data_IF_754560937686
#
_entry.id   IF_754560937686
#
_cell.length_a   1.000
_cell.length_b   1.000
_cell.length_c   1.000
_cell.angle_alpha   90.00
_cell.angle_beta   90.00
_cell.angle_gamma   90.00
#
_symmetry.space_group_name_H-M   'P 1'
#
loop_
_entity.id
_entity.type
_entity.pdbx_description
1 polymer ?
#
# COMPACT_ATOMS: atom_id res chain seq x y z
N UNK A 1 2.03 6.97 19.33
CA UNK A 1 0.86 7.33 18.60
C UNK A 1 1.32 6.62 16.90
N UNK A 2 2.78 7.08 16.08
CA UNK A 2 3.78 6.17 15.56
C UNK A 2 3.98 4.82 15.37
N UNK A 3 4.34 4.76 16.90
CA UNK A 3 5.07 3.25 17.65
C UNK A 3 3.38 2.11 17.03
N UNK A 4 2.47 2.43 17.77
CA UNK A 4 1.44 1.65 17.97
C UNK A 4 0.92 1.20 16.64
N UNK A 5 1.10 2.51 15.03
CA UNK A 5 1.00 2.71 13.84
C UNK A 5 1.74 1.65 13.36
N UNK A 6 3.32 1.83 13.69
CA UNK A 6 3.92 0.91 13.06
C UNK A 6 4.38 -0.46 12.93
N UNK A 7 3.13 -0.62 14.78
CA UNK A 7 2.68 -1.95 14.87
C UNK A 7 1.48 -2.98 14.02
N UNK A 8 0.56 -1.59 13.86
CA UNK A 8 -0.52 -1.71 13.20
C UNK A 8 -0.08 -2.78 11.80
N UNK A 9 1.38 -1.27 11.09
CA UNK A 9 1.75 -1.71 10.12
C UNK A 9 2.18 -3.09 9.49
N UNK A 10 3.48 -3.43 10.39
CA UNK A 10 4.08 -4.44 10.45
C UNK A 10 3.58 -5.46 10.73
N UNK A 11 2.15 -5.81 11.59
CA UNK A 11 1.12 -6.60 11.59
C UNK A 11 0.30 -7.30 10.68
N UNK A 12 0.22 -6.07 9.24
CA UNK A 12 -0.67 -6.69 8.67
C UNK A 12 -0.37 -8.11 7.62
N UNK A 13 -1.64 -9.08 7.41
CA UNK A 13 -1.19 -10.16 6.88
C UNK A 13 -2.51 -10.26 6.02
N UNK A 14 -2.14 -10.87 4.72
CA UNK A 14 -3.07 -10.70 3.58
C UNK A 14 -3.00 -12.10 3.11
N UNK A 15 -2.53 -12.84 3.33
CA UNK A 15 -2.88 -14.50 3.33
C UNK A 15 -2.89 -16.02 4.48
N UNK A 16 -3.54 -15.31 5.46
CA UNK A 16 -4.20 -15.80 6.52
C UNK A 16 -5.06 -15.19 7.20
N UNK A 17 -5.92 -15.88 7.96
CA UNK A 17 -7.18 -15.36 9.26
C UNK A 17 -6.43 -14.81 10.15
N UNK A 18 -6.72 -13.42 10.45
CA UNK A 18 -6.26 -12.16 11.24
C UNK A 18 -5.81 -13.23 12.53
N UNK A 19 -5.18 -13.02 13.58
CA UNK A 19 -4.67 -13.17 14.80
C UNK A 19 -5.90 -12.72 15.74
N UNK A 20 -5.85 -13.71 16.64
CA UNK A 20 -6.56 -13.05 17.67
C UNK A 20 -7.18 -11.82 18.27
N UNK A 21 -5.97 -11.01 18.29
CA UNK A 21 -6.66 -9.48 18.29
C UNK A 21 -7.56 -8.85 17.29
N UNK A 22 -7.05 -8.98 16.19
CA UNK A 22 -7.82 -8.90 14.93
C UNK A 22 -9.03 -9.60 14.58
N UNK A 23 -9.35 -10.25 15.29
CA UNK A 23 -10.77 -11.13 15.34
C UNK A 23 -11.31 -10.27 16.37
N UNK A 24 -10.93 -10.57 17.14
CA UNK A 24 -11.72 -9.61 18.75
C UNK A 24 -12.20 -8.30 18.40
N UNK A 25 -11.22 -7.39 17.33
CA UNK A 25 -11.65 -6.15 16.75
C UNK A 25 -12.74 -5.95 15.91
N UNK A 26 -12.82 -7.26 15.00
CA UNK A 26 -13.37 -7.24 13.94
C UNK A 26 -14.85 -7.55 14.39
N UNK A 27 -15.33 -8.41 15.69
CA UNK A 27 -16.22 -8.22 16.26
C UNK A 27 -17.27 -7.39 16.45
N UNK A 28 -16.52 -6.38 16.73
CA UNK A 28 -17.49 -4.72 17.17
C UNK A 28 -17.66 -4.62 18.27
N UNK A 29 -17.75 -5.65 19.08
CA UNK A 29 -17.82 -5.75 20.79
C UNK A 29 -17.04 -4.47 21.45
N UNK A 30 -16.13 -3.98 20.71
CA UNK A 30 -15.19 -2.83 21.37
C UNK A 30 -15.01 -1.75 20.59
N UNK A 31 -16.22 -1.50 19.57
CA UNK A 31 -15.98 -0.64 18.65
C UNK A 31 -16.38 1.24 19.56
N UNK A 32 -17.56 0.92 20.70
CA UNK A 32 -17.98 1.59 21.14
C UNK A 32 -17.35 1.98 22.25
N UNK A 33 -16.67 1.29 23.06
CA UNK A 33 -15.01 1.56 23.96
C UNK A 33 -14.20 2.24 23.42
N UNK A 34 -14.33 1.90 22.12
CA UNK A 34 -12.78 2.53 21.37
C UNK A 34 -13.17 3.94 20.42
N UNK A 35 -14.55 4.55 20.43
CA UNK A 35 -14.79 5.45 20.07
C UNK A 35 -14.18 6.56 20.54
N UNK A 36 -14.05 7.00 21.96
CA UNK A 36 -13.59 7.91 22.64
C UNK A 36 -12.14 8.14 22.17
N UNK A 37 -11.52 7.57 21.97
CA UNK A 37 -9.73 7.06 22.01
C UNK A 37 -9.78 7.55 19.77
N UNK A 38 -10.47 7.29 19.27
CA UNK A 38 -10.36 7.69 17.56
C UNK A 38 -10.96 8.66 17.90
N UNK A 39 -11.71 9.61 18.42
CA UNK A 39 -12.31 10.95 18.15
C UNK A 39 -10.40 11.51 18.68
N UNK A 40 -10.44 11.46 20.01
CA UNK A 40 -9.40 12.26 20.15
C UNK A 40 -7.92 11.91 19.78
N UNK A 41 -7.52 11.02 18.74
CA UNK A 41 -6.99 11.11 17.62
C UNK A 41 -7.07 12.00 16.80
N UNK A 42 -7.86 11.82 15.76
CA UNK A 42 -8.60 12.46 14.84
C UNK A 42 -8.95 13.75 15.25
N UNK A 43 -8.73 14.03 16.38
CA UNK A 43 -8.76 15.79 17.05
C UNK A 43 -7.62 15.90 17.07
N UNK A 44 -6.52 15.54 17.23
CA UNK A 44 -5.36 15.90 17.29
C UNK A 44 -4.28 16.62 16.36
N UNK A 45 -4.21 17.86 16.56
CA UNK A 45 -3.13 18.73 15.46
C UNK A 45 -2.37 17.69 14.85
N UNK A 46 -1.56 16.72 16.10
CA UNK A 46 -0.63 15.83 15.80
C UNK A 46 -0.97 14.47 14.22
N UNK A 47 -1.95 14.73 13.67
CA UNK A 47 -2.58 13.65 12.95
C UNK A 47 -3.55 14.31 11.38
N UNK A 48 -2.98 15.74 12.17
CA UNK A 48 -4.29 16.63 10.89
C UNK A 48 -3.77 16.45 9.92
N UNK A 49 -2.15 15.74 9.15
CA UNK A 49 -1.60 15.44 8.40
C UNK A 49 -2.31 14.42 7.59
N UNK A 50 -3.05 13.46 7.85
CA UNK A 50 -3.33 11.46 8.64
C UNK A 50 -4.71 11.38 7.00
N UNK A 51 -5.08 13.37 6.52
CA UNK A 51 -5.98 13.36 6.13
C UNK A 51 -6.05 14.24 4.67
N UNK A 52 -4.61 14.79 4.87
CA UNK A 52 -4.34 15.46 3.48
C UNK A 52 -3.64 14.63 2.45
N UNK A 53 -4.22 15.56 1.37
CA UNK A 53 -3.32 15.42 -0.10
C UNK A 53 -1.73 14.84 0.20
N UNK A 54 -1.07 14.59 -1.23
CA UNK A 54 0.17 13.82 -1.40
C UNK A 54 1.17 15.38 -0.86
N UNK A 55 2.15 15.69 -0.80
CA UNK A 55 3.08 16.57 -0.56
C UNK A 55 3.66 16.71 -1.80
N UNK A 56 2.60 17.80 -2.57
CA UNK A 56 4.24 18.07 -3.81
C UNK A 56 5.66 17.86 -3.89
N UNK A 57 5.90 19.26 -3.13
CA UNK A 57 6.87 20.02 -2.90
C UNK A 57 7.80 19.08 -2.30
N UNK A 58 7.29 18.02 -1.01
CA UNK A 58 8.30 17.67 0.15
C UNK A 58 7.88 16.01 0.21
N UNK A 59 8.86 15.68 -1.33
CA UNK A 59 8.70 14.03 -1.25
C UNK A 59 9.63 13.64 -1.65
N UNK A 60 9.94 11.85 -0.83
CA UNK A 60 11.42 11.49 -1.15
C UNK A 60 11.20 9.95 -1.13
N UNK A 61 11.81 9.76 -2.46
CA UNK A 61 12.01 8.14 -2.93
C UNK A 61 12.75 7.33 -1.74
N UNK A 62 11.82 6.16 -1.56
CA UNK A 62 12.36 5.01 -0.29
C UNK A 62 12.71 3.73 -0.88
N UNK A 63 13.99 3.42 -1.19
CA UNK A 63 14.52 2.12 -1.54
C UNK A 63 15.32 1.61 -0.69
N UNK A 64 14.95 -0.12 -0.19
CA UNK A 64 15.81 -1.11 0.57
C UNK A 64 16.77 -1.56 -0.11
N UNK A 65 16.98 -1.17 -1.36
CA UNK A 65 17.87 -1.47 -2.01
C UNK A 65 19.45 -0.07 -2.40
N UNK A 66 20.73 -0.51 -2.13
CA UNK A 66 21.97 0.57 -2.25
C UNK A 66 21.72 1.27 -3.96
N UNK A 67 21.57 2.49 -4.09
CA UNK A 67 21.40 3.04 -5.16
C UNK A 67 22.49 2.53 -6.31
N UNK A 68 23.45 1.88 -5.98
CA UNK A 68 24.66 1.17 -7.46
C UNK A 68 23.77 0.20 -7.65
N UNK A 69 23.31 -0.68 -7.02
CA UNK A 69 22.51 -1.73 -7.40
C UNK A 69 21.09 -1.37 -7.79
N UNK A 70 20.61 -0.33 -7.84
CA UNK A 70 19.17 0.32 -8.31
C UNK A 70 19.28 0.46 -9.67
N UNK A 71 18.28 -1.15 -10.48
CA UNK A 71 18.53 -0.98 -11.80
C UNK A 71 17.39 -0.40 -12.58
N UNK A 72 16.82 0.80 -11.75
CA UNK A 72 15.25 1.84 -12.42
C UNK A 72 14.68 0.59 -12.26
N UNK A 73 13.48 1.75 -12.52
CA UNK A 73 11.62 0.54 -12.73
C UNK A 73 11.59 -0.21 -13.29
N UNK A 74 11.67 -2.00 -13.02
CA UNK A 74 11.83 -2.79 -14.06
C UNK A 74 10.71 -3.32 -14.71
N UNK A 75 10.46 -2.59 -16.27
CA UNK A 75 9.56 -3.06 -17.06
C UNK A 75 8.36 -2.43 -17.60
N UNK A 76 7.76 -2.60 -18.50
CA UNK A 76 6.75 -2.09 -19.13
C UNK A 76 5.11 -2.12 -18.72
N UNK A 77 4.36 -1.51 -18.00
CA UNK A 77 3.49 -2.14 -17.26
C UNK A 77 2.20 -2.69 -18.09
N UNK A 78 2.66 -2.61 -19.38
CA UNK A 78 1.89 -3.25 -20.36
C UNK A 78 2.00 -4.45 -20.76
N UNK A 79 3.30 -5.17 -20.19
CA UNK A 79 4.00 -6.67 -20.48
C UNK A 79 3.39 -7.51 -19.14
N UNK A 80 3.67 -6.85 -17.69
CA UNK A 80 2.82 -7.24 -16.90
C UNK A 80 1.33 -7.29 -16.64
N UNK A 81 0.54 -6.12 -16.87
CA UNK A 81 -0.95 -6.54 -17.57
C UNK A 81 -1.15 -7.58 -18.29
N UNK A 82 -0.44 -8.02 -18.75
CA UNK A 82 -0.72 -9.23 -20.36
C UNK A 82 -0.71 -10.45 -19.87
N UNK A 83 0.73 -10.56 -18.94
CA UNK A 83 1.37 -11.53 -18.03
C UNK A 83 0.39 -12.09 -16.99
N UNK A 84 -0.65 -11.06 -16.60
CA UNK A 84 -1.07 -11.28 -15.06
C UNK A 84 -2.70 -11.81 -15.36
N UNK A 85 -3.31 -11.25 -16.77
CA UNK A 85 -4.45 -11.78 -17.48
C UNK A 85 -4.10 -12.84 -17.72
N UNK A 86 -2.77 -13.67 -18.17
CA UNK A 86 -2.60 -14.70 -19.03
C UNK A 86 -2.60 -15.59 -17.37
N UNK A 87 -2.52 -15.21 -16.73
CA UNK A 87 -1.88 -15.83 -15.31
C UNK A 87 -3.44 -16.35 -14.81
N UNK A 88 -4.32 -15.01 -14.46
CA UNK A 88 -5.60 -15.55 -14.24
C UNK A 88 -6.57 -16.41 -14.85
N UNK A 89 -6.20 -16.52 -16.10
CA UNK A 89 -6.98 -17.33 -17.09
C UNK A 89 -6.58 -19.12 -16.61
N UNK A 90 -5.28 -18.77 -16.50
CA UNK A 90 -4.76 -19.94 -16.15
C UNK A 90 -5.06 -20.52 -14.96
N UNK A 91 -5.12 -19.88 -13.70
CA UNK A 91 -5.63 -19.98 -12.64
C UNK A 91 -6.91 -20.91 -12.02
N UNK A 92 -7.97 -20.00 -13.14
CA UNK A 92 -8.96 -20.30 -13.20
C UNK A 92 -9.64 -21.41 -13.81
N UNK A 93 -8.76 -22.10 -14.70
CA UNK A 93 -8.72 -23.74 -15.29
C UNK A 93 -7.88 -24.58 -14.23
N UNK A 94 -7.82 -24.45 -13.06
CA UNK A 94 -7.15 -25.62 -12.29
C UNK A 94 -8.05 -26.13 -11.32
N UNK A 95 -8.46 -27.64 -11.23
CA UNK A 95 -8.95 -28.22 -10.43
C UNK A 95 -8.13 -27.87 -9.36
N UNK A 96 -8.78 -27.43 -8.15
CA UNK A 96 -8.17 -26.70 -7.14
C UNK A 96 -8.63 -28.00 -5.89
N UNK A 97 -7.92 -29.09 -5.50
CA UNK A 97 -8.00 -29.60 -4.07
C UNK A 97 -6.24 -29.39 -4.06
N UNK A 98 -5.86 -28.22 -3.15
CA UNK A 98 -4.75 -27.76 -2.65
C UNK A 98 -4.59 -26.16 -2.14
N UNK A 99 -4.58 -26.58 -0.68
CA UNK A 99 -4.69 -25.59 0.51
C UNK A 99 -3.69 -24.90 0.80
N UNK A 100 -2.75 -24.85 -0.16
CA UNK A 100 -1.16 -23.68 0.14
C UNK A 100 -1.18 -23.25 -0.87
N UNK A 101 -1.88 -22.64 -1.99
CA UNK A 101 -1.46 -21.47 -2.99
C UNK A 101 -1.26 -20.41 -2.47
N UNK A 102 0.12 -19.83 -2.14
CA UNK A 102 0.23 -18.82 -1.43
C UNK A 102 1.05 -17.92 -2.69
N UNK A 103 1.31 -16.22 -2.93
CA UNK A 103 2.24 -16.19 -3.69
C UNK A 103 2.09 -14.57 -4.40
N UNK A 104 1.33 -14.01 -4.55
CA UNK A 104 0.94 -12.35 -4.71
C UNK A 104 -0.25 -11.92 -4.54
N UNK A 105 -0.10 -11.11 -3.01
CA UNK A 105 -1.19 -10.69 -2.44
C UNK A 105 -1.30 -9.18 -2.37
N UNK A 106 -0.37 -8.66 -2.92
CA UNK A 106 -0.48 -6.96 -2.79
C UNK A 106 -1.32 -6.59 -3.90
N UNK A 107 -1.86 -5.46 -3.98
CA UNK A 107 -2.49 -4.73 -4.80
C UNK A 107 -1.82 -3.58 -5.26
N UNK A 108 -0.81 -3.33 -4.57
CA UNK A 108 0.39 -2.40 -5.48
C UNK A 108 0.80 -2.40 -6.19
N UNK A 109 1.05 -1.07 -7.08
CA UNK A 109 1.90 -1.38 -8.54
C UNK A 109 3.33 -1.71 -8.25
N UNK A 110 3.57 -3.07 -8.47
CA UNK A 110 5.44 -3.50 -7.60
C UNK A 110 6.18 -3.27 -8.38
N UNK A 111 6.10 -2.01 -9.49
CA UNK A 111 7.22 -1.75 -10.13
C UNK A 111 7.30 0.04 -10.07
N UNK A 112 6.11 0.55 -9.31
CA UNK A 112 6.12 2.28 -8.83
C UNK A 112 7.08 2.21 -8.43
N UNK A 113 7.30 4.07 -8.47
CA UNK A 113 8.88 4.17 -7.47
C UNK A 113 7.75 4.72 -6.56
N UNK A 114 8.15 4.29 -5.30
CA UNK A 114 7.49 4.51 -4.20
C UNK A 114 7.85 5.61 -3.41
N UNK A 115 7.17 6.73 -3.19
CA UNK A 115 7.63 8.36 -2.67
C UNK A 115 6.10 8.24 -1.12
N UNK A 116 7.02 8.83 0.04
CA UNK A 116 6.52 9.37 0.99
C UNK A 116 6.85 10.73 1.27
N UNK A 117 5.91 11.61 2.06
CA UNK A 117 6.01 12.80 2.32
C UNK A 117 7.43 12.51 2.93
N UNK A 118 8.31 13.80 2.81
CA UNK A 118 9.89 14.52 3.78
C UNK A 118 9.51 15.27 5.17
N UNK A 119 10.15 15.38 5.92
CA UNK A 119 10.09 16.01 7.45
C UNK A 119 11.08 15.39 8.30
N UNK A 120 10.74 16.22 9.27
CA UNK A 120 11.51 16.00 10.53
C UNK A 120 11.19 14.78 11.38
N UNK A 121 10.17 13.89 10.77
CA UNK A 121 9.29 12.92 11.45
C UNK A 121 9.86 11.50 10.26
N UNK A 122 10.50 11.96 8.88
CA UNK A 122 11.09 11.10 8.35
C UNK A 122 11.07 9.65 8.93
N UNK A 123 12.30 9.65 9.97
CA UNK A 123 12.62 8.50 10.59
C UNK A 123 11.18 7.33 11.09
N UNK A 124 10.50 7.84 11.41
CA UNK A 124 9.32 7.42 11.84
C UNK A 124 8.20 6.71 10.42
N UNK A 125 8.27 7.43 9.56
CA UNK A 125 7.76 7.04 8.61
C UNK A 125 8.34 5.86 7.70
N UNK A 126 9.54 6.10 7.73
CA UNK A 126 10.35 4.58 7.41
C UNK A 126 10.07 3.49 7.84
N UNK A 127 9.46 3.59 9.45
CA UNK A 127 8.88 2.29 10.16
C UNK A 127 7.54 1.79 9.40
N UNK A 128 6.49 2.63 8.88
CA UNK A 128 5.71 2.28 8.07
C UNK A 128 5.75 1.52 6.85
N UNK A 129 6.15 0.35 7.02
CA UNK A 129 6.46 -0.53 5.93
C UNK A 129 5.68 -1.62 6.21
N UNK A 130 4.73 -2.38 5.20
CA UNK A 130 4.01 -3.63 5.15
C UNK A 130 5.06 -4.45 4.94
N UNK A 131 5.25 -5.82 5.74
CA UNK A 131 5.84 -6.65 5.05
C UNK A 131 7.92 -6.57 5.07
N UNK A 132 8.04 -5.75 6.25
CA UNK A 132 9.57 -5.10 5.91
C UNK A 132 10.28 -5.87 5.80
N UNK A 133 10.18 -6.92 6.13
CA UNK A 133 11.19 -8.41 6.86
C UNK A 133 12.19 -7.97 7.23
N UNK A 134 12.28 -6.90 8.49
CA UNK A 134 13.41 -6.66 9.20
C UNK A 134 14.62 -5.81 8.85
N UNK A 135 13.97 -4.97 7.74
CA UNK A 135 14.91 -4.23 7.03
C UNK A 135 16.09 -3.09 8.38
N UNK A 136 17.32 -3.48 7.76
CA UNK A 136 18.36 -2.81 8.95
C UNK A 136 18.77 -1.39 8.11
N UNK A 137 18.59 -1.16 7.11
CA UNK A 137 19.51 -0.17 6.13
C UNK A 137 18.14 -0.04 4.72
N UNK A 138 18.22 1.37 4.55
CA UNK A 138 17.31 1.90 3.35
C UNK A 138 18.05 3.10 3.28
N UNK A 139 17.47 3.51 1.76
CA UNK A 139 17.94 4.64 1.44
C UNK A 139 16.62 5.49 0.85
N UNK A 140 16.95 7.05 0.89
CA UNK A 140 16.47 7.83 0.85
C UNK A 140 16.89 9.05 -0.58
N UNK A 141 15.93 9.47 -1.39
CA UNK A 141 16.57 10.64 -2.28
C UNK A 141 15.35 11.64 -2.16
N UNK A 142 15.52 12.58 -2.12
CA UNK A 142 14.92 13.85 -2.63
C UNK A 142 14.41 13.78 -4.20
N UNK A 143 12.64 13.66 -4.14
CA UNK A 143 12.37 13.88 -5.63
C UNK A 143 12.05 15.58 -5.95
N UNK A 144 11.91 15.29 -7.19
CA UNK A 144 11.03 16.55 -7.89
C UNK A 144 9.72 15.90 -8.26
N UNK A 145 9.02 16.80 -8.09
CA UNK A 145 7.39 16.10 -8.91
C UNK A 145 6.63 16.71 -9.73
N UNK A 146 6.79 16.33 -11.08
CA UNK A 146 5.84 17.58 -12.41
C UNK A 146 4.96 18.28 -11.97
N UNK A 147 4.93 18.97 -12.30
CA UNK A 147 3.91 20.53 -11.82
C UNK A 147 2.63 19.88 -12.07
N UNK A 148 2.14 19.08 -13.35
CA UNK A 148 1.57 18.85 -14.51
C UNK A 148 1.08 17.15 -13.81
N UNK A 149 1.79 16.69 -13.10
CA UNK A 149 1.54 15.46 -12.65
C UNK A 149 0.34 15.20 -12.19
N UNK A 150 -0.30 14.00 -12.47
CA UNK A 150 -2.06 13.59 -12.41
C UNK A 150 -1.86 12.73 -11.06
N UNK A 151 -1.82 13.06 -9.83
CA UNK A 151 -1.77 12.31 -9.01
C UNK A 151 -3.57 11.63 -8.33
N UNK A 152 -4.07 10.50 -8.44
CA UNK A 152 -4.97 9.95 -7.94
C UNK A 152 -4.86 10.11 -6.12
N UNK A 153 -6.22 10.90 -5.61
CA UNK A 153 -5.56 10.97 -3.57
C UNK A 153 -6.71 9.85 -3.60
N UNK A 154 -6.58 8.92 -2.73
CA UNK A 154 -6.95 7.55 -1.87
C UNK A 154 -7.67 7.94 -0.11
N UNK A 155 -8.17 8.60 -0.24
CA UNK A 155 -8.76 9.18 1.63
C UNK A 155 -9.23 8.29 2.18
N UNK A 156 -10.45 7.00 1.52
CA UNK A 156 -11.49 6.56 1.60
C UNK A 156 -11.67 5.06 1.06
N UNK A 157 -12.24 3.78 1.51
CA UNK A 157 -12.45 2.71 0.74
C UNK A 157 -13.10 2.97 -0.71
N UNK A 158 -14.26 3.96 -0.60
CA UNK A 158 -15.25 4.34 -1.17
C UNK A 158 -14.28 4.84 -2.45
N UNK A 159 -13.05 5.74 -2.30
CA UNK A 159 -12.44 6.06 -3.70
C UNK A 159 -11.33 5.06 -4.22
N UNK A 160 -11.14 4.05 -3.34
CA UNK A 160 -10.38 2.89 -3.74
C UNK A 160 -11.27 2.05 -4.57
N UNK A 161 -12.52 1.76 -3.91
CA UNK A 161 -13.82 1.25 -4.63
C UNK A 161 -14.06 1.94 -6.36
N UNK A 162 -14.11 3.17 -6.20
CA UNK A 162 -14.05 3.98 -7.40
C UNK A 162 -12.89 3.43 -8.38
N UNK A 163 -11.87 3.50 -7.89
CA UNK A 163 -10.65 3.05 -8.72
C UNK A 163 -10.84 1.57 -9.04
N UNK A 164 -11.23 0.93 -8.85
CA UNK A 164 -11.49 -0.27 -9.18
C UNK A 164 -12.38 -0.65 -9.68
N UNK A 165 -14.04 -0.14 -9.74
CA UNK A 165 -15.16 -0.03 -10.61
C UNK A 165 -14.38 0.38 -12.07
N UNK A 166 -13.65 1.73 -12.35
CA UNK A 166 -13.32 2.30 -13.65
C UNK A 166 -12.58 1.58 -14.25
N UNK A 167 -11.41 1.41 -13.11
CA UNK A 167 -10.34 0.46 -14.00
C UNK A 167 -10.14 -0.80 -13.43
N UNK A 168 -11.37 -1.96 -13.63
CA UNK A 168 -11.10 -3.27 -12.87
C UNK A 168 -9.96 -4.12 -13.70
N UNK A 169 -9.40 -5.00 -12.58
CA UNK A 169 -8.74 -6.01 -13.10
C UNK A 169 -8.69 -7.29 -12.50
N UNK A 170 -9.37 -8.36 -13.10
CA UNK A 170 -9.54 -9.67 -12.33
C UNK A 170 -8.96 -10.21 -11.83
N UNK A 171 -8.77 -10.49 -10.21
CA UNK A 171 -8.11 -11.36 -9.92
C UNK A 171 -8.49 -12.70 -8.75
N UNK A 172 -9.61 -12.92 -9.29
CA UNK A 172 -10.47 -13.97 -8.22
C UNK A 172 -9.72 -15.57 -8.02
N UNK A 173 -9.24 -15.81 -9.11
CA UNK A 173 -8.10 -16.69 -9.12
C UNK A 173 -6.91 -16.76 -8.89
N UNK A 174 -6.46 -15.66 -9.07
CA UNK A 174 -4.95 -15.54 -8.51
C UNK A 174 -4.43 -15.14 -7.41
N UNK A 175 -5.24 -13.91 -6.46
CA UNK A 175 -4.64 -13.38 -5.59
C UNK A 175 -6.39 -13.53 -4.57
N UNK A 176 -7.16 -13.59 -5.18
CA UNK A 176 -8.81 -13.97 -4.45
C UNK A 176 -8.45 -15.26 -3.13
N UNK A 177 -8.00 -16.02 -3.42
CA UNK A 177 -7.42 -17.40 -2.47
C UNK A 177 -7.06 -17.06 -1.33
N UNK A 178 -6.34 -16.03 -1.58
CA UNK A 178 -5.07 -15.29 0.03
C UNK A 178 -6.54 -14.07 0.15
N UNK A 179 -6.97 -13.82 -0.07
CA UNK A 179 -8.04 -12.63 0.43
C UNK A 179 -9.48 -13.18 1.20
N UNK A 180 -9.86 -14.50 0.27
CA UNK A 180 -10.72 -15.23 0.72
C UNK A 180 -10.25 -15.68 2.37
N UNK A 181 -8.93 -16.00 2.21
CA UNK A 181 -8.46 -16.56 3.85
C UNK A 181 -8.54 -15.46 4.99
N UNK A 182 -8.67 -14.12 4.33
CA UNK A 182 -8.51 -12.86 5.22
C UNK A 182 -10.04 -12.75 5.68
N UNK A 183 -10.82 -12.48 4.50
CA UNK A 183 -12.23 -12.09 4.89
C UNK A 183 -12.81 -13.06 4.93
N UNK A 184 -12.95 -14.28 4.42
CA UNK A 184 -13.74 -15.43 4.15
C UNK A 184 -14.88 -15.43 3.25
N UNK A 185 -14.41 -14.29 2.61
CA UNK A 185 -15.98 -14.07 1.36
C UNK A 185 -15.11 -14.91 0.29
N UNK A 186 -16.84 -15.49 -0.19
CA UNK A 186 -16.30 -16.19 -1.24
C UNK A 186 -17.28 -15.57 -2.79
N UNK A 187 -16.50 -14.17 -3.61
CA UNK A 187 -16.75 -13.03 -3.97
C UNK A 187 -15.63 -13.56 -5.10
N UNK A 188 -16.01 -12.37 -6.29
CA UNK A 188 -15.19 -11.65 -7.37
C UNK A 188 -14.38 -11.08 -6.92
N UNK A 189 -12.74 -11.32 -6.86
CA UNK A 189 -11.66 -10.32 -6.35
C UNK A 189 -11.52 -9.37 -7.40
N UNK A 190 -10.96 -8.22 -7.35
CA UNK A 190 -11.09 -7.52 -8.39
C UNK A 190 -9.80 -5.95 -7.38
N UNK A 191 -8.80 -5.90 -8.90
CA UNK A 191 -7.95 -4.84 -8.29
C UNK A 191 -7.86 -3.59 -9.28
N UNK A 192 -7.25 -2.53 -9.15
CA UNK A 192 -7.07 -1.30 -10.40
C UNK A 192 -6.11 -2.27 -11.28
N UNK A 193 -6.51 -2.27 -12.40
CA UNK A 193 -5.52 -2.37 -13.59
C UNK A 193 -5.14 -0.68 -14.00
N UNK A 194 -3.27 -1.53 -13.46
CA UNK A 194 -2.13 -0.31 -13.68
C UNK A 194 -2.19 0.28 -14.95
N UNK A 195 -1.96 -0.71 -15.78
CA UNK A 195 -2.01 0.02 -17.07
C UNK A 195 -3.29 0.95 -17.90
N UNK A 196 -4.40 0.66 -17.13
CA UNK A 196 -5.30 1.67 -17.49
C UNK A 196 -5.11 2.81 -16.63
N UNK A 197 -4.84 2.72 -15.33
CA UNK A 197 -4.80 3.86 -14.67
C UNK A 197 -3.52 5.01 -14.71
N UNK A 198 -2.48 4.51 -15.09
CA UNK A 198 -1.29 5.29 -15.94
C UNK A 198 -1.47 5.88 -17.16
N UNK A 199 -2.74 5.33 -17.96
CA UNK A 199 -3.24 6.17 -19.27
C UNK A 199 -4.09 7.45 -18.53
N UNK A 200 -4.44 7.82 -17.21
CA UNK A 200 -5.02 8.62 -16.48
C UNK A 200 -4.33 9.82 -15.45
N UNK A 201 -3.64 9.04 -14.69
CA UNK A 201 -2.66 8.79 -13.57
C UNK A 201 -1.48 9.06 -13.92
N UNK A 202 -0.92 9.86 -13.08
CA UNK A 202 0.99 9.65 -13.11
C UNK A 202 1.45 9.41 -11.67
N UNK A 203 0.42 9.15 -10.61
CA UNK A 203 1.04 8.70 -9.60
C UNK A 203 -1.00 8.88 -8.54
N UNK A 204 -0.40 7.37 -7.54
CA UNK A 204 -1.57 7.44 -7.08
C UNK A 204 -1.13 7.48 -5.20
N UNK A 205 -1.88 8.25 -4.39
CA UNK A 205 -1.45 8.92 -3.22
C UNK A 205 -2.55 7.84 -2.24
N UNK A 206 -2.16 7.07 -1.23
CA UNK A 206 -3.04 6.16 -0.21
C UNK A 206 -2.66 7.02 0.99
N UNK A 207 -3.42 8.38 1.47
CA UNK A 207 -3.24 8.84 2.60
C UNK A 207 -3.21 7.86 3.73
N UNK A 208 -2.89 8.41 5.07
CA UNK A 208 -3.11 7.57 6.38
C UNK A 208 -4.15 7.25 6.97
N UNK A 209 -5.17 7.88 6.46
CA UNK A 209 -6.41 7.84 6.56
C UNK A 209 -7.34 6.72 5.36
N UNK A 210 -7.23 6.93 4.66
CA UNK A 210 -7.51 5.85 3.95
C UNK A 210 -6.50 4.71 3.79
N UNK A 211 -5.14 4.37 4.17
CA UNK A 211 -4.85 2.97 4.82
C UNK A 211 -5.51 2.54 5.83
N UNK A 212 -5.84 3.19 7.09
CA UNK A 212 -6.35 2.64 8.36
C UNK A 212 -7.60 2.33 7.81
N UNK A 213 -8.66 2.74 7.22
CA UNK A 213 -10.05 2.36 6.81
C UNK A 213 -10.58 1.53 5.87
N UNK A 214 -9.35 1.24 5.54
CA UNK A 214 -9.57 0.34 4.12
C UNK A 214 -8.61 -1.17 4.35
N UNK A 215 -7.42 -0.99 4.94
CA UNK A 215 -6.11 -2.25 4.21
C UNK A 215 -6.88 -3.39 5.34
N UNK A 216 -6.11 -4.43 4.38
CA UNK A 216 -7.06 -5.82 5.44
C UNK A 216 -8.38 -5.91 5.70
N UNK A 217 -8.90 -4.95 4.85
CA UNK A 217 -10.35 -5.06 5.10
C UNK A 217 -11.36 -5.05 3.58
N UNK A 218 -12.40 -6.21 3.00
CA UNK A 218 -13.24 -6.26 1.91
C UNK A 218 -13.82 -4.98 1.80
N UNK A 219 -13.62 -4.20 0.48
CA UNK A 219 -14.11 -2.81 0.32
C UNK A 219 -14.99 -3.75 -1.03
N UNK A 220 -16.14 -3.22 -0.77
CA UNK A 220 -17.14 -3.32 -1.81
C UNK A 220 -17.30 -2.65 -3.23
N UNK A 221 -17.41 -2.97 -4.25
CA UNK A 221 -16.81 -2.54 -5.55
C UNK A 221 -18.51 -2.71 -6.27
N UNK A 222 -18.72 -3.80 -6.46
CA UNK A 222 -20.37 -4.21 -6.60
C UNK A 222 -21.20 -5.36 -5.78
N UNK A 223 -22.07 -5.48 -6.10
CA UNK A 223 -22.98 -6.38 -5.65
C UNK A 223 -22.43 -7.69 -4.87
N UNK A 224 -21.51 -8.49 -5.92
CA UNK A 224 -20.55 -9.56 -5.63
C UNK A 224 -19.49 -9.42 -6.26
N UNK A 225 -18.69 -8.38 -5.74
CA UNK A 225 -17.66 -7.32 -6.60
C UNK A 225 -16.67 -6.78 -5.44
N UNK A 226 -15.70 -7.80 -5.01
CA UNK A 226 -15.00 -7.04 -3.75
C UNK A 226 -13.34 -6.76 -4.01
N UNK A 227 -12.78 -5.76 -3.42
CA UNK A 227 -11.19 -5.46 -3.53
C UNK A 227 -10.70 -5.31 -2.28
N UNK A 228 -9.49 -5.23 -1.75
CA UNK A 228 -8.71 -4.89 -0.87
C UNK A 228 -7.65 -4.26 -1.19
N UNK A 229 -6.82 -3.19 -0.16
CA UNK A 229 -5.85 -2.44 -0.20
C UNK A 229 -5.05 -3.27 0.28
N UNK A 230 -3.92 -4.21 -0.42
CA UNK A 230 -2.78 -4.94 0.43
C UNK A 230 -1.47 -4.49 -0.14
N UNK A 231 -0.52 -4.61 0.71
CA UNK A 231 1.15 -4.08 0.13
C UNK A 231 1.07 -2.54 -0.02
N UNK A 232 0.45 -1.59 0.51
CA UNK A 232 0.87 -0.28 0.71
C UNK A 232 1.00 0.56 1.64
N UNK A 233 1.88 1.09 1.41
CA UNK A 233 2.49 2.00 2.86
C UNK A 233 1.65 2.91 3.23
N UNK A 234 0.77 3.75 4.39
CA UNK A 234 0.38 4.69 4.93
C UNK A 234 1.57 5.90 4.39
N UNK A 235 0.36 6.90 4.09
CA UNK A 235 1.11 8.43 3.17
C UNK A 235 2.33 7.94 1.99
N UNK A 236 2.11 6.83 1.32
CA UNK A 236 3.00 6.26 0.35
C UNK A 236 2.40 6.76 -0.90
N UNK A 237 2.78 7.43 -2.16
CA UNK A 237 2.75 7.40 -3.66
C UNK A 237 3.21 6.85 -4.59
N UNK A 238 2.25 5.92 -5.43
CA UNK A 238 3.45 5.23 -6.13
C UNK A 238 2.87 5.91 -7.40
N UNK A 239 4.22 5.82 -8.20
CA UNK A 239 4.55 6.59 -9.40
C UNK A 239 4.25 6.01 -10.68
N UNK A 240 3.70 5.59 -11.52
CA UNK A 240 2.93 4.85 -12.75
C UNK A 240 3.65 5.18 -13.75
N UNK A 241 4.39 6.44 -13.97
CA UNK A 241 5.15 6.90 -15.01
C UNK A 241 6.23 7.84 -14.69
N UNK A 242 7.23 7.19 -15.54
CA UNK A 242 8.70 7.52 -14.84
C UNK A 242 9.13 9.07 -15.28
N UNK A 243 8.46 10.09 -15.80
CA UNK A 243 8.53 11.35 -16.21
C UNK A 243 7.94 12.14 -15.06
N UNK A 244 7.02 11.49 -14.48
CA UNK A 244 6.70 12.48 -12.87
C UNK A 244 7.25 12.30 -12.23
N UNK A 245 8.16 11.79 -11.96
CA UNK A 245 9.26 11.95 -11.09
C UNK A 245 10.75 11.85 -11.35
N UNK A 246 11.45 13.11 -10.72
CA UNK A 246 12.59 13.05 -11.36
C UNK A 246 14.02 13.24 -9.81
N UNK A 247 14.87 12.32 -9.92
CA UNK A 247 16.07 12.41 -8.89
C UNK A 247 16.56 14.03 -8.37
N UNK A 248 16.35 14.31 -7.12
CA UNK A 248 16.67 15.70 -6.91
C UNK A 248 17.87 15.78 -5.49
N UNK A 249 18.44 14.92 -5.54
CA UNK A 249 19.36 15.15 -4.63
C UNK A 249 20.26 13.77 -4.56
N UNK A 250 21.08 13.80 -3.50
CA UNK A 250 22.30 12.51 -3.76
C UNK A 250 21.52 11.36 -2.56
N UNK A 251 21.28 10.31 -2.54
CA UNK A 251 20.63 9.11 -1.76
C UNK A 251 21.49 9.29 -0.38
N UNK A 252 21.01 9.84 0.40
CA UNK A 252 20.94 8.93 2.17
C UNK A 252 20.41 7.67 2.35
N UNK A 253 21.74 6.97 3.12
CA UNK A 253 21.27 6.35 3.65
C UNK A 253 21.35 6.52 5.39
N UNK A 254 20.36 5.16 5.72
CA UNK A 254 19.22 5.26 7.24
C UNK A 254 19.58 3.60 7.37
N UNK A 255 20.11 3.39 8.50
CA UNK A 255 20.18 2.37 9.67
C UNK A 255 19.70 2.61 10.67
N UNK A 256 19.51 1.45 11.09
CA UNK A 256 18.28 1.05 12.02
C UNK A 256 19.58 1.12 13.50
N UNK A 257 18.74 1.60 13.90
CA UNK A 257 20.03 1.58 15.44
C UNK A 257 19.71 0.31 16.22
N UNK A 258 20.83 -0.56 16.69
CA UNK A 258 20.43 -2.04 17.42
C UNK A 258 19.94 -1.77 18.46
N UNK A 259 20.19 -0.75 19.46
CA UNK A 259 19.73 -0.53 20.57
C UNK A 259 17.95 -0.23 20.50
N UNK A 260 17.84 0.88 20.13
CA UNK A 260 16.54 1.90 20.29
C UNK A 260 15.99 1.22 18.67
N UNK A 261 16.09 0.78 17.93
CA UNK A 261 15.64 0.25 16.81
C UNK A 261 15.25 1.53 16.03
N UNK A 262 15.75 2.89 16.25
CA UNK A 262 15.21 3.70 15.78
C UNK A 262 15.94 4.38 14.38
N UNK A 263 15.59 4.33 12.95
CA UNK A 263 16.17 4.88 11.95
C UNK A 263 17.25 6.26 12.68
N UNK A 264 18.45 5.81 11.78
CA UNK A 264 19.37 6.93 12.14
C UNK A 264 19.90 7.17 10.37
N UNK A 265 20.05 8.48 10.01
CA UNK A 265 20.98 9.01 9.15
C UNK A 265 22.51 8.68 9.52
N UNK A 266 23.10 8.08 8.04
CA UNK A 266 24.45 7.51 8.10
C UNK A 266 25.62 9.00 7.54
#
# INVERSE_FOLDING_TARGET
MLSAFDYSVCSAQYWQVGDGTAQMLAAGDLTDALRPFAESIVASTSTAWWFTDYAADDQVEVSASCPDSYNGPVRPLADLAARARTNEIASGRRDRDTSNVSGIWWSTPWLATDTIRSGDDLGLRLDLVEDSGGWESIWTCAIRVASDARVLEVHAPTDWARLCRDHPFEITHTVGPDWRRVTGMETRWVMPNWESVAAKYDGIHLSVAGYLTSATRAIAVDDDVHTMIAGWRPDGTAWLTDDAVTTAGDWQEWRRDPDTRQWRRV
#
